data_IF_983731601371
#
_entry.id   IF_983731601371
#
_cell.length_a   1.000
_cell.length_b   1.000
_cell.length_c   1.000
_cell.angle_alpha   90.00
_cell.angle_beta   90.00
_cell.angle_gamma   90.00
#
_symmetry.space_group_name_H-M   'P 1'
#
loop_
_entity.id
_entity.type
_entity.pdbx_description
1 polymer ?
#
# COMPACT_ATOMS: atom_id res chain seq x y z
N UNK A 1 14.83 -2.77 6.18
CA UNK A 1 15.34 -1.19 6.65
C UNK A 1 15.27 -0.40 5.98
N UNK A 2 14.69 0.36 4.69
CA UNK A 2 14.73 1.59 4.19
C UNK A 2 15.23 2.46 4.07
N UNK A 3 16.68 2.97 4.02
CA UNK A 3 17.44 4.04 4.27
C UNK A 3 17.31 4.76 3.19
N UNK A 4 15.69 5.94 3.77
CA UNK A 4 15.43 6.86 2.98
C UNK A 4 16.42 8.07 2.40
N UNK A 5 17.45 8.36 2.23
CA UNK A 5 18.57 9.29 2.04
C UNK A 5 19.01 9.30 0.62
N UNK A 6 18.99 8.26 -0.33
CA UNK A 6 18.59 9.01 -1.93
C UNK A 6 17.57 8.42 -2.65
N UNK A 7 16.77 9.24 -2.94
CA UNK A 7 15.68 9.16 -4.33
C UNK A 7 15.65 9.15 -5.23
N UNK A 8 17.35 9.80 -5.65
CA UNK A 8 17.53 10.07 -6.72
C UNK A 8 17.93 9.00 -7.95
N UNK A 9 18.05 7.95 -7.50
CA UNK A 9 18.22 6.90 -7.96
C UNK A 9 16.91 5.85 -8.68
N UNK A 10 15.78 5.81 -7.89
CA UNK A 10 14.78 5.67 -8.34
C UNK A 10 14.21 6.36 -9.27
N UNK A 11 14.35 7.66 -9.17
CA UNK A 11 14.38 8.68 -9.74
C UNK A 11 14.69 8.79 -11.82
N UNK A 12 15.78 8.51 -11.67
CA UNK A 12 16.79 7.85 -13.12
C UNK A 12 16.54 6.46 -13.10
N UNK A 13 16.18 5.46 -12.31
CA UNK A 13 16.03 4.44 -13.02
C UNK A 13 13.98 4.48 -13.47
N UNK A 14 13.30 5.19 -13.16
CA UNK A 14 12.17 5.70 -13.28
C UNK A 14 12.33 6.32 -14.98
N UNK A 15 12.94 7.14 -14.39
CA UNK A 15 12.96 7.95 -16.67
C UNK A 15 13.74 7.25 -17.48
N UNK A 16 14.26 6.14 -17.38
CA UNK A 16 14.77 4.96 -18.20
C UNK A 16 13.52 4.18 -18.36
N UNK A 17 12.53 3.75 -17.54
CA UNK A 17 11.44 2.66 -17.60
C UNK A 17 9.90 3.10 -18.12
N UNK A 18 9.62 4.03 -17.32
CA UNK A 18 8.37 4.56 -17.26
C UNK A 18 8.01 5.64 -18.29
N UNK A 19 7.44 5.57 -19.67
CA UNK A 19 7.27 6.08 -20.66
C UNK A 19 6.65 7.63 -20.07
N UNK A 20 5.89 7.57 -19.42
CA UNK A 20 4.93 8.87 -18.73
C UNK A 20 5.77 10.57 -18.22
N UNK A 21 5.25 11.26 -18.75
CA UNK A 21 6.45 12.55 -18.99
C UNK A 21 6.11 13.48 -17.42
N UNK A 22 5.09 12.91 -16.71
CA UNK A 22 4.43 12.67 -15.60
C UNK A 22 5.56 12.71 -14.06
N UNK A 23 5.92 11.64 -14.59
CA UNK A 23 6.88 10.71 -13.45
C UNK A 23 8.00 11.06 -13.73
N UNK A 24 9.10 11.95 -14.92
CA UNK A 24 9.76 12.18 -15.17
C UNK A 24 10.11 13.82 -14.44
N UNK A 25 9.44 14.40 -14.06
CA UNK A 25 9.55 15.11 -12.73
C UNK A 25 10.20 14.86 -11.96
N UNK A 26 11.38 15.33 -11.44
CA UNK A 26 12.10 14.88 -10.05
C UNK A 26 10.93 15.22 -9.10
N UNK A 27 10.91 16.24 -8.92
CA UNK A 27 9.78 16.70 -7.51
C UNK A 27 8.37 16.46 -7.30
N UNK A 28 7.98 15.34 -8.72
CA UNK A 28 6.77 15.19 -8.63
C UNK A 28 6.23 14.00 -7.69
N UNK A 29 7.24 13.12 -7.89
CA UNK A 29 7.61 11.61 -6.98
C UNK A 29 7.92 12.07 -5.55
N UNK A 30 8.82 12.91 -5.17
CA UNK A 30 8.84 13.27 -3.66
C UNK A 30 8.04 14.02 -3.37
N UNK A 31 7.34 14.74 -3.91
CA UNK A 31 6.44 15.33 -3.38
C UNK A 31 4.83 14.58 -3.10
N UNK A 32 4.51 13.94 -3.75
CA UNK A 32 3.28 12.89 -3.83
C UNK A 32 4.09 12.09 -2.71
N UNK A 33 5.13 11.06 -2.42
CA UNK A 33 5.53 11.22 -1.48
C UNK A 33 5.78 11.50 -0.04
N UNK A 34 5.92 12.68 0.01
CA UNK A 34 5.74 13.47 1.63
C UNK A 34 4.74 13.73 1.53
N UNK A 35 3.38 13.34 0.50
CA UNK A 35 2.11 14.02 1.18
C UNK A 35 1.54 12.88 1.35
N UNK A 36 2.17 11.79 1.75
CA UNK A 36 1.14 10.13 1.91
C UNK A 36 0.30 9.86 1.10
N UNK A 37 0.18 10.53 -0.24
CA UNK A 37 -0.73 10.15 -1.28
C UNK A 37 -0.57 8.95 -2.22
N UNK A 38 0.86 8.42 -2.11
CA UNK A 38 1.14 7.36 -2.81
C UNK A 38 2.26 6.57 -1.60
N UNK A 39 2.39 5.03 -2.17
CA UNK A 39 2.94 4.41 -1.25
C UNK A 39 3.97 3.58 -2.26
N UNK A 40 4.83 3.38 -2.08
CA UNK A 40 6.39 2.79 -2.61
C UNK A 40 7.09 1.89 -1.83
N UNK A 41 7.49 1.17 -2.73
CA UNK A 41 8.62 -0.01 -2.40
C UNK A 41 9.57 0.00 -3.05
N UNK A 42 10.40 -0.30 -2.36
CA UNK A 42 11.98 -1.11 -2.97
C UNK A 42 12.15 -2.45 -2.68
N UNK A 43 12.97 -3.30 -3.25
CA UNK A 43 13.62 -4.48 -3.01
C UNK A 43 14.90 -4.06 -3.39
N UNK A 44 15.98 -4.55 -2.78
CA UNK A 44 17.40 -4.57 -2.52
C UNK A 44 18.24 -5.58 -2.66
N UNK A 45 19.55 -5.66 -2.89
CA UNK A 45 20.35 -7.07 -2.98
C UNK A 45 21.55 -6.19 -2.31
N UNK A 46 22.00 -6.98 -1.31
CA UNK A 46 23.32 -6.37 -0.60
C UNK A 46 24.55 -7.85 -1.60
N UNK A 47 25.37 -6.89 -2.23
CA UNK A 47 26.32 -7.46 -3.25
C UNK A 47 27.67 -8.11 -2.07
N UNK A 48 28.47 -8.80 -2.54
CA UNK A 48 29.38 -8.89 -1.86
C UNK A 48 30.67 -8.03 -1.59
N UNK A 49 30.54 -7.15 -2.23
CA UNK A 49 30.76 -5.49 -1.26
C UNK A 49 30.72 -4.73 -0.11
N UNK A 50 29.56 -5.60 -0.14
CA UNK A 50 28.72 -4.66 0.92
C UNK A 50 28.00 -3.61 0.65
N UNK A 51 27.67 -3.23 -0.68
CA UNK A 51 26.41 -2.54 -1.31
C UNK A 51 25.54 -2.82 -1.58
N UNK A 52 24.15 -2.26 -1.17
CA UNK A 52 23.38 -2.55 -1.56
C UNK A 52 22.68 -1.63 -2.54
N UNK A 53 22.09 -2.59 -3.72
CA UNK A 53 21.99 -2.20 -5.00
C UNK A 53 19.92 -2.65 -4.84
N UNK A 54 19.55 -1.60 -5.78
CA UNK A 54 17.92 -1.44 -5.75
C UNK A 54 17.80 -2.54 -6.66
N UNK A 55 17.02 -3.43 -7.09
CA UNK A 55 16.56 -4.77 -8.21
C UNK A 55 14.74 -4.61 -8.32
N UNK A 56 14.29 -3.83 -7.52
CA UNK A 56 13.08 -3.91 -8.16
C UNK A 56 12.59 -2.21 -7.11
N UNK A 57 11.48 -2.13 -7.65
CA UNK A 57 10.50 -0.66 -7.12
C UNK A 57 8.93 -0.89 -7.36
N UNK A 58 8.11 -0.51 -6.41
CA UNK A 58 6.59 -0.65 -6.98
C UNK A 58 6.03 1.04 -6.34
N UNK A 59 5.05 1.72 -7.22
CA UNK A 59 4.56 2.60 -6.77
C UNK A 59 3.03 2.42 -6.84
N UNK A 60 2.14 2.59 -5.93
CA UNK A 60 0.98 2.67 -5.52
C UNK A 60 -0.02 3.72 -4.98
N UNK A 61 -1.08 4.03 -5.66
CA UNK A 61 -2.10 5.18 -4.90
C UNK A 61 -3.29 4.45 -4.40
N UNK A 62 -4.32 5.49 -3.86
CA UNK A 62 -5.84 4.84 -3.58
C UNK A 62 -6.53 6.28 -4.20
N UNK A 63 -7.37 5.96 -5.54
CA UNK A 63 -7.82 6.89 -6.54
C UNK A 63 -9.28 7.10 -5.74
N UNK A 64 -9.99 7.84 -6.49
CA UNK A 64 -10.90 8.04 -6.05
C UNK A 64 -12.18 7.23 -7.06
N UNK A 65 -13.45 7.08 -6.38
CA UNK A 65 -14.21 6.25 -6.68
C UNK A 65 -15.05 6.48 -8.00
N UNK A 66 -15.48 7.92 -8.16
CA UNK A 66 -15.44 9.02 -9.18
C UNK A 66 -14.81 8.49 -10.40
N UNK A 67 -13.95 8.93 -9.92
CA UNK A 67 -12.95 9.03 -11.16
C UNK A 67 -12.31 7.87 -11.52
N UNK A 68 -12.50 6.54 -10.92
CA UNK A 68 -12.17 5.62 -11.62
C UNK A 68 -13.31 4.59 -12.24
N UNK A 69 -14.32 4.90 -11.54
CA UNK A 69 -16.22 4.47 -12.49
C UNK A 69 -15.73 5.15 -14.03
N UNK A 70 -15.06 6.46 -14.12
CA UNK A 70 -15.55 7.42 -15.46
C UNK A 70 -14.42 6.54 -16.14
N UNK A 71 -13.30 6.43 -15.49
CA UNK A 71 -12.30 5.18 -16.24
C UNK A 71 -12.33 4.20 -16.84
N UNK A 72 -13.78 3.29 -16.00
CA UNK A 72 -14.15 2.52 -16.34
C UNK A 72 -14.75 2.19 -17.61
N UNK A 73 -15.90 3.34 -17.46
CA UNK A 73 -16.53 3.71 -18.38
C UNK A 73 -16.24 3.74 -19.58
N UNK A 74 -14.86 4.56 -20.14
CA UNK A 74 -13.92 4.95 -21.32
C UNK A 74 -12.80 4.59 -21.08
N UNK A 75 -12.20 3.17 -20.82
CA UNK A 75 -10.81 3.54 -20.38
C UNK A 75 -9.91 4.14 -21.63
N UNK A 76 -8.67 4.68 -21.26
CA UNK A 76 -7.84 5.22 -21.80
C UNK A 76 -6.51 4.52 -21.53
N UNK A 77 -5.62 4.13 -22.75
CA UNK A 77 -4.36 3.73 -22.66
C UNK A 77 -3.44 4.57 -21.52
N UNK A 78 -2.29 3.78 -20.78
CA UNK A 78 -1.18 4.22 -19.89
C UNK A 78 -2.57 4.84 -18.15
N UNK A 79 -3.20 4.01 -17.75
CA UNK A 79 -4.05 4.38 -16.62
C UNK A 79 -3.20 4.97 -15.60
N UNK A 80 -2.17 5.08 -15.16
CA UNK A 80 -0.92 5.48 -13.82
C UNK A 80 -0.56 6.94 -14.46
N UNK A 81 -0.11 7.35 -15.69
CA UNK A 81 -0.14 8.57 -16.54
C UNK A 81 -1.48 9.47 -16.62
N UNK A 82 -2.44 8.52 -17.14
CA UNK A 82 -3.62 9.15 -17.29
C UNK A 82 -4.02 10.12 -15.51
N UNK A 83 -4.48 9.19 -14.51
CA UNK A 83 -4.28 9.88 -13.42
C UNK A 83 -3.26 10.96 -13.14
N UNK A 84 -2.01 10.76 -13.04
CA UNK A 84 -1.33 11.68 -12.40
C UNK A 84 -1.60 12.66 -13.21
N UNK A 85 -1.27 12.71 -14.62
CA UNK A 85 -1.61 13.95 -15.24
C UNK A 85 -2.61 15.14 -15.01
N UNK A 86 -3.91 14.52 -14.66
CA UNK A 86 -5.19 14.81 -14.20
C UNK A 86 -4.88 15.79 -12.39
N UNK A 87 -4.01 15.01 -11.55
CA UNK A 87 -3.89 15.31 -10.43
C UNK A 87 -2.98 16.43 -10.45
N UNK A 88 -1.61 16.36 -11.29
CA UNK A 88 -1.06 17.52 -11.49
C UNK A 88 -1.79 19.12 -12.26
N UNK A 89 -2.82 18.70 -13.31
CA UNK A 89 -3.51 19.34 -12.99
C UNK A 89 -3.97 20.19 -12.02
N UNK A 90 -4.06 20.01 -11.15
CA UNK A 90 -4.72 20.33 -9.89
C UNK A 90 -6.18 19.93 -9.98
N UNK A 91 -6.93 18.99 -10.55
CA UNK A 91 -7.92 17.66 -10.60
C UNK A 91 -8.45 17.80 -9.33
N UNK A 92 -9.64 18.35 -8.45
CA UNK A 92 -9.78 17.67 -7.44
C UNK A 92 -10.20 16.08 -7.69
N UNK A 93 -10.03 15.78 -6.54
CA UNK A 93 -10.21 14.43 -5.79
C UNK A 93 -9.84 12.99 -7.12
N UNK A 94 -8.99 12.90 -7.75
CA UNK A 94 -8.18 12.08 -8.82
C UNK A 94 -7.25 11.01 -7.40
N UNK A 95 -6.18 11.34 -6.85
CA UNK A 95 -5.80 10.52 -5.83
C UNK A 95 -6.06 11.25 -4.02
N UNK A 96 -6.25 10.02 -3.32
CA UNK A 96 -6.63 10.19 -2.33
C UNK A 96 -5.57 10.66 -1.48
N UNK A 97 -5.59 11.86 -0.41
CA UNK A 97 -5.21 11.64 0.44
C UNK A 97 -5.42 11.36 1.99
N UNK A 98 -4.42 11.57 2.91
CA UNK A 98 -4.69 10.74 4.09
C UNK A 98 -5.83 10.62 5.04
N UNK A 99 -6.51 11.97 5.07
CA UNK A 99 -8.01 12.11 5.74
C UNK A 99 -9.38 11.81 4.59
N UNK A 100 -9.23 11.00 3.29
CA UNK A 100 -9.78 10.77 2.29
C UNK A 100 -9.64 9.51 2.43
N UNK A 101 -8.30 9.14 2.47
CA UNK A 101 -8.29 7.47 2.65
C UNK A 101 -9.20 6.90 3.92
N UNK A 102 -8.78 7.68 4.97
CA UNK A 102 -9.43 7.04 6.04
C UNK A 102 -10.79 6.84 6.01
N UNK A 103 -11.69 7.84 5.72
CA UNK A 103 -13.30 8.35 5.00
C UNK A 103 -13.78 7.20 4.50
N UNK A 104 -12.82 6.58 3.32
CA UNK A 104 -13.49 5.82 2.43
C UNK A 104 -12.97 4.04 2.87
N UNK A 105 -12.04 4.68 3.51
CA UNK A 105 -11.20 3.23 4.24
C UNK A 105 -12.08 2.45 5.45
N UNK A 106 -13.12 3.39 5.97
CA UNK A 106 -14.04 3.19 6.86
C UNK A 106 -15.59 2.56 6.06
N UNK A 107 -15.41 3.18 5.30
CA UNK A 107 -16.62 2.76 4.28
C UNK A 107 -16.38 1.34 3.18
N UNK A 108 -15.24 0.88 3.45
CA UNK A 108 -14.45 -0.29 2.97
C UNK A 108 -14.67 0.15 0.97
N UNK A 109 -14.20 0.76 0.59
CA UNK A 109 -14.67 2.25 -0.85
C UNK A 109 -13.44 2.34 -1.05
N UNK A 110 -12.04 2.10 -0.52
CA UNK A 110 -10.70 2.13 -1.12
C UNK A 110 -10.44 1.57 -2.79
N UNK A 111 -10.29 2.45 -3.65
CA UNK A 111 -9.85 1.39 -4.82
C UNK A 111 -8.38 1.64 -4.76
N UNK A 112 -7.62 0.59 -5.14
CA UNK A 112 -6.47 0.51 -5.04
C UNK A 112 -5.65 0.34 -6.12
N UNK A 113 -4.33 1.73 -6.79
CA UNK A 113 -4.14 1.84 -8.19
C UNK A 113 -2.81 1.56 -8.17
N UNK A 114 -2.43 0.28 -8.83
CA UNK A 114 -0.82 -0.10 -8.95
C UNK A 114 -0.64 0.72 -10.29
N UNK A 115 0.25 2.15 -9.93
CA UNK A 115 1.11 3.23 -10.82
C UNK A 115 1.83 2.56 -11.55
N UNK A 116 3.30 1.93 -10.95
CA UNK A 116 4.40 1.08 -11.54
C UNK A 116 5.08 -0.10 -10.53
N UNK A 117 4.98 -0.94 -11.56
CA UNK A 117 5.98 -2.28 -10.75
C UNK A 117 7.00 -2.10 -11.80
N UNK A 118 8.50 -2.36 -11.28
CA UNK A 118 9.76 -2.69 -12.48
C UNK A 118 10.36 -3.60 -11.27
N UNK A 119 11.13 -4.61 -12.05
CA UNK A 119 12.48 -5.04 -11.28
C UNK A 119 13.11 -5.54 -12.84
N UNK A 120 14.39 -5.23 -12.17
CA UNK A 120 15.88 -6.36 -12.83
C UNK A 120 16.64 -7.50 -12.13
N UNK A 121 16.52 -8.50 -12.91
CA UNK A 121 16.44 -9.44 -14.12
C UNK A 121 14.49 -9.56 -13.78
N UNK A 122 13.99 -9.70 -15.40
CA UNK A 122 12.83 -9.10 -15.70
C UNK A 122 12.39 -11.12 -16.27
N UNK A 123 13.21 -11.38 -16.89
CA UNK A 123 13.50 -13.18 -17.37
C UNK A 123 12.96 -14.19 -15.85
N UNK A 124 11.63 -14.59 -16.13
CA UNK A 124 10.64 -15.29 -15.46
C UNK A 124 11.67 -16.88 -15.48
N UNK A 125 12.44 -17.09 -16.65
CA UNK A 125 13.14 -18.19 -16.37
C UNK A 125 14.54 -18.43 -15.04
N UNK A 126 14.50 -17.06 -14.79
CA UNK A 126 15.76 -16.69 -14.20
C UNK A 126 15.26 -16.63 -12.73
N UNK A 127 16.12 -17.74 -11.70
CA UNK A 127 15.88 -17.99 -10.43
C UNK A 127 15.82 -16.36 -9.71
N UNK A 128 16.79 -15.47 -9.78
CA UNK A 128 16.97 -14.43 -9.27
C UNK A 128 15.50 -13.41 -9.79
N UNK A 129 15.15 -13.44 -10.55
CA UNK A 129 14.04 -12.76 -11.58
C UNK A 129 12.50 -13.31 -10.19
N UNK A 130 12.23 -14.42 -10.29
CA UNK A 130 11.36 -15.47 -9.17
C UNK A 130 11.97 -14.90 -7.81
N UNK A 131 12.97 -15.08 -7.25
CA UNK A 131 13.13 -14.86 -5.58
C UNK A 131 12.54 -12.71 -5.77
N UNK A 132 13.04 -12.14 -6.79
CA UNK A 132 12.78 -10.58 -6.37
C UNK A 132 11.23 -10.50 -6.81
N UNK A 133 10.66 -10.95 -7.28
CA UNK A 133 9.00 -11.34 -7.68
C UNK A 133 8.20 -11.46 -6.32
N UNK A 134 8.53 -12.65 -5.98
CA UNK A 134 8.36 -13.17 -4.46
C UNK A 134 8.14 -12.05 -3.58
N UNK A 135 9.63 -11.71 -2.87
CA UNK A 135 9.75 -10.60 -2.26
C UNK A 135 9.17 -9.01 -2.13
N UNK A 136 8.95 -8.92 -3.65
CA UNK A 136 8.24 -7.85 -4.10
C UNK A 136 6.79 -8.04 -3.25
N UNK A 137 6.21 -8.92 -3.94
CA UNK A 137 4.93 -9.29 -3.67
C UNK A 137 4.17 -9.45 -2.08
N UNK A 138 5.16 -10.03 -1.22
CA UNK A 138 5.17 -10.10 0.05
C UNK A 138 5.23 -8.65 0.43
N UNK A 139 6.13 -7.47 0.13
CA UNK A 139 5.97 -6.21 0.56
C UNK A 139 4.62 -5.71 -0.01
N UNK A 140 3.79 -5.59 -1.12
CA UNK A 140 3.27 -5.09 -1.54
C UNK A 140 1.69 -5.67 -0.86
N UNK A 141 1.50 -6.79 -0.42
CA UNK A 141 0.78 -7.40 0.31
C UNK A 141 1.09 -6.39 1.66
N UNK A 142 1.91 -6.55 2.42
CA UNK A 142 2.19 -6.24 3.83
C UNK A 142 1.81 -4.84 3.76
N UNK A 143 2.23 -3.98 2.77
CA UNK A 143 1.76 -2.31 2.54
C UNK A 143 0.26 -2.20 2.39
N UNK A 144 -0.08 -3.29 1.86
CA UNK A 144 -1.94 -3.02 1.45
C UNK A 144 -2.62 -4.03 2.23
N UNK A 145 -2.64 -5.09 2.80
CA UNK A 145 -3.31 -5.51 3.86
C UNK A 145 -4.18 -4.92 4.89
N UNK A 146 -5.13 -5.04 5.09
CA UNK A 146 -6.04 -4.30 6.01
C UNK A 146 -6.33 -3.08 5.52
N UNK A 147 -6.71 -2.84 4.81
CA UNK A 147 -7.25 -1.49 3.93
C UNK A 147 -8.80 -2.30 3.03
N UNK A 148 -9.92 -1.07 3.50
CA UNK A 148 -10.98 -2.01 2.93
C UNK A 148 -10.91 -1.50 1.53
N UNK A 149 -10.83 -2.33 0.60
CA UNK A 149 -10.69 -2.37 -0.40
C UNK A 149 -11.90 -2.58 -1.45
N UNK A 150 -12.31 -1.59 -2.35
CA UNK A 150 -13.86 -2.28 -3.03
C UNK A 150 -13.12 -2.60 -4.38
N UNK A 151 -11.99 -2.27 -5.06
CA UNK A 151 -10.71 -2.69 -5.92
C UNK A 151 -9.81 -2.67 -5.97
N UNK A 152 -9.20 -3.09 -7.08
CA UNK A 152 -7.65 -3.20 -7.25
C UNK A 152 -7.49 -3.24 -9.14
N UNK A 153 -6.77 -2.15 -9.80
CA UNK A 153 -6.25 -2.13 -10.73
C UNK A 153 -5.14 -1.92 -10.89
N UNK A 154 -4.74 -1.89 -12.04
CA UNK A 154 -3.04 -1.60 -12.79
C UNK A 154 -3.24 -2.30 -14.36
N UNK A 155 -2.51 -1.13 -15.16
CA UNK A 155 -2.02 -1.80 -16.67
C UNK A 155 -0.56 -2.21 -16.56
N UNK A 156 -0.99 -3.25 -17.40
CA UNK A 156 0.60 -3.57 -17.65
C UNK A 156 0.99 -4.22 -19.36
N UNK A 157 1.94 -4.32 -19.47
CA UNK A 157 2.07 -5.07 -20.86
C UNK A 157 1.52 -6.50 -21.18
N UNK A 158 0.49 -6.78 -22.02
CA UNK A 158 0.22 -8.26 -22.23
C UNK A 158 0.76 -9.45 -22.01
N UNK A 159 2.33 -8.83 -22.15
CA UNK A 159 2.98 -10.14 -21.57
C UNK A 159 2.66 -10.62 -19.90
N UNK A 160 2.33 -9.92 -19.05
CA UNK A 160 2.27 -10.07 -17.90
C UNK A 160 0.91 -10.94 -17.45
N UNK A 161 -0.16 -10.52 -18.45
CA UNK A 161 -2.03 -10.84 -18.44
C UNK A 161 -1.98 -11.83 -17.80
N UNK A 162 -1.55 -12.84 -18.27
CA UNK A 162 -1.29 -14.47 -17.47
C UNK A 162 -1.47 -15.13 -16.37
N UNK A 163 -0.33 -13.98 -16.05
CA UNK A 163 0.62 -14.24 -14.37
C UNK A 163 -0.29 -13.37 -13.38
N UNK A 164 -1.03 -12.07 -14.10
CA UNK A 164 -2.40 -11.46 -13.52
C UNK A 164 -3.40 -12.07 -13.18
N UNK A 165 -3.93 -13.15 -13.99
CA UNK A 165 -5.07 -13.86 -14.18
C UNK A 165 -4.85 -14.69 -12.96
N UNK A 166 -3.56 -15.93 -13.36
CA UNK A 166 -3.66 -16.57 -12.32
C UNK A 166 -3.50 -15.92 -10.95
N UNK A 167 -3.66 -14.56 -10.68
CA UNK A 167 -3.74 -14.05 -8.99
C UNK A 167 -4.84 -13.44 -8.70
N UNK A 168 -5.88 -14.18 -10.08
CA UNK A 168 -7.72 -13.83 -9.62
C UNK A 168 -7.79 -12.95 -10.48
N UNK A 169 -7.14 -11.46 -11.11
CA UNK A 169 -7.28 -10.47 -11.69
C UNK A 169 -8.31 -10.76 -12.90
N UNK A 170 -9.06 -10.16 -13.74
CA UNK A 170 -9.47 -10.13 -14.83
C UNK A 170 -9.34 -8.64 -15.66
N UNK A 171 -9.46 -9.61 -17.27
CA UNK A 171 -9.17 -7.65 -18.18
C UNK A 171 -10.48 -7.12 -18.30
N UNK A 172 -10.10 -5.85 -18.04
CA UNK A 172 -11.14 -4.99 -18.34
C UNK A 172 -11.06 -4.36 -19.88
N UNK A 173 -9.63 -4.11 -19.79
CA UNK A 173 -9.96 -3.16 -21.34
C UNK A 173 -8.14 -3.40 -21.74
N UNK A 174 -8.27 -3.90 -23.59
CA UNK A 174 -7.05 -4.20 -24.15
C UNK A 174 -6.55 -3.06 -25.19
N UNK A 175 -5.85 -2.61 -25.02
CA UNK A 175 -5.13 -1.65 -26.24
C UNK A 175 -3.85 -2.53 -27.16
N UNK A 176 -4.45 -2.66 -27.95
CA UNK A 176 -2.80 -3.18 -29.29
C UNK A 176 -1.59 -2.10 -29.25
N UNK A 177 -0.60 -2.96 -29.52
CA UNK A 177 0.70 -1.63 -30.44
C UNK A 177 0.24 -1.12 -31.31
N UNK A 178 0.48 0.48 -31.42
CA UNK A 178 0.23 1.17 -32.20
C UNK A 178 -0.73 2.04 -31.48
N UNK A 179 -1.64 1.25 -30.80
CA UNK A 179 -2.84 2.37 -30.21
C UNK A 179 -2.72 3.91 -29.72
N UNK A 180 -3.19 4.42 -30.41
CA UNK A 180 -3.20 5.62 -30.18
C UNK A 180 -3.03 6.42 -29.04
N UNK A 181 -2.03 6.77 -28.29
CA UNK A 181 -1.52 7.46 -27.00
C UNK A 181 -1.88 8.86 -26.47
N UNK A 182 -2.79 9.44 -26.41
CA UNK A 182 -3.10 11.06 -26.20
C UNK A 182 -1.93 11.49 -25.54
N UNK A 183 -1.12 11.09 -25.03
CA UNK A 183 -0.05 11.64 -23.28
C UNK A 183 0.99 11.84 -24.64
N UNK A 184 1.57 10.42 -25.29
CA UNK A 184 2.44 10.61 -25.77
C UNK A 184 2.55 11.43 -27.17
N UNK A 185 1.47 11.70 -27.96
CA UNK A 185 0.88 11.37 -29.63
C UNK A 185 1.30 10.83 -30.22
N UNK A 186 2.03 9.47 -29.59
CA UNK A 186 2.60 8.63 -30.59
C UNK A 186 1.44 7.39 -30.48
N UNK A 187 1.41 5.71 -31.27
CA UNK A 187 1.22 4.38 -30.90
C UNK A 187 1.65 4.17 -30.05
N UNK A 188 1.04 3.15 -28.77
CA UNK A 188 1.55 2.28 -28.00
C UNK A 188 2.92 1.37 -28.65
N UNK A 189 3.97 1.42 -28.13
CA UNK A 189 5.18 0.69 -28.42
C UNK A 189 4.75 -1.06 -28.75
N UNK A 190 3.80 -1.02 -27.61
CA UNK A 190 3.65 -2.71 -26.47
C UNK A 190 2.13 -2.50 -26.29
N UNK A 191 1.38 -3.87 -27.08
CA UNK A 191 0.05 -3.96 -26.35
C UNK A 191 -0.34 -4.06 -25.03
N UNK A 192 -0.90 -3.41 -24.07
CA UNK A 192 -1.31 -3.11 -23.00
C UNK A 192 -2.30 -3.83 -22.74
N UNK A 193 -2.71 -4.30 -21.17
CA UNK A 193 -4.49 -4.91 -20.74
C UNK A 193 -4.39 -3.81 -19.44
N UNK A 194 -5.15 -3.45 -18.83
CA UNK A 194 -5.79 -2.88 -17.84
C UNK A 194 -6.33 -4.41 -16.97
N UNK A 195 -5.91 -4.82 -16.21
CA UNK A 195 -6.55 -5.86 -14.71
C UNK A 195 -7.07 -5.27 -13.87
N UNK A 196 -8.13 -5.65 -13.70
CA UNK A 196 -9.10 -5.51 -12.61
C UNK A 196 -9.10 -6.81 -11.06
N UNK A 197 -9.23 -6.49 -9.98
CA UNK A 197 -9.52 -7.78 -9.04
C UNK A 197 -11.06 -6.65 -8.47
N UNK A 198 -12.01 -6.97 -8.61
CA UNK A 198 -13.36 -6.84 -7.72
C UNK A 198 -13.90 -8.12 -7.29
N UNK A 199 -13.72 -8.44 -5.68
CA UNK A 199 -14.41 -9.36 -5.21
C UNK A 199 -15.28 -9.50 -5.62
N UNK A 200 -15.96 -10.45 -6.54
CA UNK A 200 -17.47 -11.12 -6.44
C UNK A 200 -17.77 -11.85 -4.98
N UNK A 201 -18.77 -11.87 -4.33
CA UNK A 201 -19.50 -12.15 -3.12
C UNK A 201 -19.55 -13.42 -3.21
N UNK A 202 -19.68 -14.24 -4.59
CA UNK A 202 -19.65 -15.66 -4.89
C UNK A 202 -18.22 -15.79 -4.91
N UNK A 203 -17.45 -15.24 -5.51
CA UNK A 203 -16.09 -15.94 -5.46
C UNK A 203 -15.32 -16.09 -4.21
N UNK A 204 -15.90 -15.24 -3.46
CA UNK A 204 -15.13 -15.05 -1.63
C UNK A 204 -15.15 -16.08 -1.04
N UNK A 205 -15.65 -17.45 -1.36
CA UNK A 205 -15.83 -18.55 -0.89
C UNK A 205 -14.78 -19.25 -1.36
N UNK A 206 -13.73 -19.46 -2.41
CA UNK A 206 -13.58 -20.68 -3.50
C UNK A 206 -11.88 -20.86 -3.69
N UNK A 207 -11.58 -19.23 -3.91
CA UNK A 207 -9.86 -19.00 -4.51
C UNK A 207 -8.99 -17.56 -3.32
N UNK A 208 -7.82 -18.78 -2.34
CA UNK A 208 -7.01 -17.81 -1.87
C UNK A 208 -5.98 -17.51 -2.59
N UNK A 209 -6.14 -16.55 -3.48
CA UNK A 209 -5.12 -16.15 -4.92
C UNK A 209 -4.33 -15.07 -3.72
N UNK A 210 -3.08 -14.52 -4.36
CA UNK A 210 -2.78 -13.06 -3.56
C UNK A 210 -3.46 -12.40 -3.47
N UNK A 211 -4.41 -11.60 -4.15
CA UNK A 211 -4.93 -10.75 -4.72
C UNK A 211 -5.92 -10.47 -3.38
N UNK A 212 -6.72 -11.86 -3.10
CA UNK A 212 -8.06 -12.16 -1.86
C UNK A 212 -7.47 -12.00 -0.68
N UNK A 213 -6.25 -12.01 0.02
CA UNK A 213 -5.52 -11.59 1.16
C UNK A 213 -6.08 -10.03 1.00
N UNK A 214 -5.82 -9.32 0.22
CA UNK A 214 -5.69 -7.84 0.45
C UNK A 214 -7.36 -7.37 1.12
N UNK A 215 -8.52 -8.26 0.39
CA UNK A 215 -9.56 -7.98 0.64
C UNK A 215 -10.12 -8.35 1.32
N UNK A 216 -9.60 -9.24 2.67
CA UNK A 216 -10.23 -10.05 3.71
C UNK A 216 -9.44 -8.91 4.84
N UNK A 217 -10.76 -7.40 5.16
CA UNK A 217 -10.17 -6.50 5.76
C UNK A 217 -11.50 -6.48 6.87
N UNK A 218 -11.07 -6.64 8.13
CA UNK A 218 -12.33 -6.15 9.13
C UNK A 218 -12.09 -4.87 9.92
N UNK A 219 -13.33 -4.13 10.72
CA UNK A 219 -13.29 -2.86 11.06
C UNK A 219 -11.73 -2.91 12.15
N UNK A 220 -11.16 -1.87 12.34
CA UNK A 220 -9.72 -2.02 13.86
C UNK A 220 -10.68 -2.10 15.24
N UNK A 221 -10.31 -2.32 16.37
CA UNK A 221 -10.47 -2.62 17.07
C UNK A 221 -10.25 -2.09 18.20
N UNK A 222 -8.67 -1.34 18.64
CA UNK A 222 -8.15 -0.77 19.15
C UNK A 222 -8.39 0.70 18.97
N UNK A 223 -9.05 1.15 17.83
CA UNK A 223 -8.97 2.56 17.54
C UNK A 223 -8.52 3.96 18.20
N UNK A 224 -6.84 3.52 17.84
CA UNK A 224 -6.09 4.17 17.71
C UNK A 224 -5.89 5.45 17.27
N UNK A 225 -5.30 6.30 17.74
CA UNK A 225 -5.19 7.71 17.31
C UNK A 225 -4.34 7.33 16.22
N UNK A 226 -3.86 8.70 14.95
CA UNK A 226 -3.28 8.71 13.91
C UNK A 226 -1.59 8.62 14.23
N UNK A 227 -1.37 9.26 15.17
CA UNK A 227 -0.09 9.44 16.38
C UNK A 227 0.46 8.22 16.74
N UNK A 228 -0.22 7.28 17.63
CA UNK A 228 -0.68 5.86 17.67
C UNK A 228 -0.31 4.90 16.94
N UNK A 229 -1.18 4.50 16.26
CA UNK A 229 -0.80 4.14 14.83
C UNK A 229 0.67 4.09 14.56
N UNK A 230 0.74 5.32 13.61
CA UNK A 230 2.68 5.99 13.16
C UNK A 230 3.38 5.18 14.00
N UNK A 231 3.29 5.56 15.42
CA UNK A 231 4.21 4.93 16.20
C UNK A 231 4.38 3.34 16.49
N UNK A 232 2.78 2.53 16.53
CA UNK A 232 2.90 1.64 16.62
C UNK A 232 3.68 0.55 15.43
N UNK A 233 3.33 1.38 13.88
CA UNK A 233 3.58 1.22 12.80
C UNK A 233 5.57 0.63 12.70
N UNK A 234 6.06 1.53 13.38
CA UNK A 234 7.16 1.60 13.57
C UNK A 234 7.96 0.65 14.56
N UNK A 235 7.53 0.65 15.55
CA UNK A 235 8.13 -0.72 16.30
C UNK A 235 7.37 -1.96 15.66
N UNK A 236 6.40 -2.36 15.18
CA UNK A 236 6.00 -3.32 14.69
C UNK A 236 7.17 -3.62 13.47
N UNK A 237 7.59 -2.86 12.66
CA UNK A 237 8.56 -3.10 11.86
C UNK A 237 10.45 -2.75 12.46
N UNK A 238 10.03 -3.31 14.11
CA UNK A 238 11.34 -3.86 14.90
C UNK A 238 12.25 -2.83 15.29
N UNK A 239 11.71 -1.41 15.53
CA UNK A 239 12.35 0.07 15.78
C UNK A 239 12.52 -0.08 17.17
N UNK A 240 13.23 0.38 17.60
CA UNK A 240 13.51 0.49 19.65
C UNK A 240 13.01 2.18 20.19
N UNK A 241 11.95 2.62 20.80
CA UNK A 241 11.46 3.66 21.66
C UNK A 241 12.80 5.17 20.92
N UNK A 242 13.64 4.83 21.60
CA UNK A 242 14.31 5.84 20.86
C UNK A 242 14.77 6.11 19.36
N UNK A 243 14.75 5.06 18.45
CA UNK A 243 14.53 5.58 16.89
C UNK A 243 13.40 5.89 16.55
N UNK A 244 12.69 5.30 17.26
CA UNK A 244 10.81 5.62 17.02
C UNK A 244 10.97 7.51 16.72
N UNK A 245 11.36 7.73 18.40
CA UNK A 245 11.44 9.52 18.37
C UNK A 245 12.03 10.29 17.71
N UNK A 246 13.81 9.89 16.89
CA UNK A 246 14.04 10.05 16.26
C UNK A 246 13.43 10.67 14.83
N UNK A 247 12.85 9.12 14.51
CA UNK A 247 12.28 9.28 13.12
C UNK A 247 11.14 9.84 13.38
N UNK A 248 10.41 10.26 14.41
CA UNK A 248 9.11 10.84 14.12
C UNK A 248 9.23 12.11 14.74
N UNK A 249 10.39 12.68 15.07
CA UNK A 249 10.95 14.22 15.93
C UNK A 249 10.29 14.48 16.84
N UNK A 250 10.30 13.71 17.83
CA UNK A 250 9.78 14.15 19.28
C UNK A 250 10.25 13.26 20.51
N UNK A 251 10.17 13.71 21.58
CA UNK A 251 10.83 13.41 22.62
C UNK A 251 10.32 11.61 23.25
N UNK A 252 11.48 11.15 23.66
CA UNK A 252 11.16 9.85 23.56
C UNK A 252 10.31 9.13 25.07
N UNK A 253 9.97 10.16 25.69
CA UNK A 253 9.02 10.19 26.68
C UNK A 253 7.53 10.73 26.08
N UNK A 254 7.74 11.23 24.68
CA UNK A 254 6.18 11.27 24.24
C UNK A 254 6.14 9.58 23.90
N UNK A 255 6.85 8.96 23.23
CA UNK A 255 6.56 7.41 22.91
C UNK A 255 6.32 7.04 24.20
N UNK A 256 6.63 7.14 25.18
CA UNK A 256 6.36 6.21 25.97
C UNK A 256 5.46 6.45 26.73
N UNK A 257 4.63 7.51 26.47
CA UNK A 257 2.84 8.25 26.99
C UNK A 257 2.15 8.18 25.90
N UNK A 258 3.03 7.41 24.29
CA UNK A 258 2.15 6.67 23.69
C UNK A 258 2.03 5.79 23.73
N UNK A 259 2.83 4.25 24.38
CA UNK A 259 2.76 3.26 24.80
C UNK A 259 1.77 2.81 25.72
N UNK A 260 1.77 3.84 26.68
CA UNK A 260 0.82 4.39 28.06
C UNK A 260 -0.90 3.81 27.05
N UNK A 261 -1.15 5.36 26.24
CA UNK A 261 -2.40 5.38 26.20
C UNK A 261 -2.45 3.70 24.72
N UNK A 262 -1.66 3.38 24.13
CA UNK A 262 -1.97 1.99 23.14
C UNK A 262 -2.17 1.26 24.53
N UNK A 263 -1.51 1.27 25.25
CA UNK A 263 -2.05 -0.43 26.45
C UNK A 263 -3.23 -0.16 27.09
N UNK A 264 -3.85 0.81 27.08
CA UNK A 264 -5.51 1.24 28.06
C UNK A 264 -6.27 1.04 26.38
N UNK A 265 -6.32 1.62 25.72
CA UNK A 265 -7.25 1.24 24.75
C UNK A 265 -6.96 -0.19 24.32
N UNK A 266 -5.90 -1.05 24.20
CA UNK A 266 -5.65 -2.75 24.28
C UNK A 266 -6.26 -3.59 25.16
N UNK A 267 -6.36 -3.20 26.83
CA UNK A 267 -6.60 -3.57 27.51
C UNK A 267 -8.24 -3.20 27.80
N UNK A 268 -8.85 -2.37 26.92
CA UNK A 268 -10.10 -1.92 26.94
C UNK A 268 -11.56 -2.92 25.91
N UNK A 269 -10.51 -2.84 24.49
CA UNK A 269 -11.07 -3.27 23.65
C UNK A 269 -10.55 -4.74 22.95
N UNK A 270 -9.72 -5.39 23.97
CA UNK A 270 -9.06 -6.51 24.26
C UNK A 270 -8.72 -7.26 25.42
N UNK A 271 -9.94 -7.45 26.59
CA UNK A 271 -9.77 -7.82 27.56
C UNK A 271 -8.75 -8.88 27.69
N UNK A 272 -8.93 -10.28 26.78
CA UNK A 272 -7.66 -11.28 26.75
C UNK A 272 -6.34 -11.05 26.39
N UNK A 273 -6.12 -9.73 25.62
CA UNK A 273 -4.52 -9.85 25.13
C UNK A 273 -3.38 -9.64 26.17
N UNK A 274 -3.78 -9.16 27.45
CA UNK A 274 -2.61 -9.55 28.37
C UNK A 274 -3.28 -10.70 29.37
N UNK A 275 -2.38 -11.32 29.38
CA UNK A 275 -2.82 -12.58 30.67
C UNK A 275 -3.22 -11.75 32.11
N UNK A 276 -3.80 -12.77 33.09
CA UNK A 276 -4.65 -11.91 34.17
C UNK A 276 -3.23 -11.90 35.17
N UNK A 277 -2.04 -12.62 35.28
CA UNK A 277 -1.27 -12.68 36.21
C UNK A 277 -0.06 -11.34 35.61
N UNK A 278 -0.16 -11.43 34.35
CA UNK A 278 0.70 -9.61 33.76
C UNK A 278 0.04 -8.20 34.25
N UNK A 279 -1.23 -8.76 34.60
CA UNK A 279 -2.03 -7.17 35.61
C UNK A 279 -1.62 -6.84 36.68
N UNK A 280 -0.60 -7.96 37.27
CA UNK A 280 -0.13 -7.79 38.64
C UNK A 280 1.12 -7.28 38.87
N UNK A 281 2.07 -8.02 38.24
CA UNK A 281 3.59 -7.30 38.37
C UNK A 281 4.20 -6.22 37.51
N UNK A 282 4.70 -5.39 38.35
CA UNK A 282 5.38 -3.99 37.23
C UNK A 282 6.10 -3.73 36.79
N UNK A 283 6.90 -5.40 36.26
CA UNK A 283 8.33 -5.32 35.82
C UNK A 283 7.81 -5.53 34.01
N UNK A 284 6.69 -4.73 33.65
CA UNK A 284 5.53 -4.90 33.01
C UNK A 284 5.42 -5.00 31.40
N UNK A 285 6.18 -3.97 30.84
CA UNK A 285 6.55 -3.04 29.58
C UNK A 285 6.82 -4.13 28.74
N UNK A 286 7.62 -4.68 28.66
CA UNK A 286 7.98 -5.40 27.52
C UNK A 286 7.45 -6.37 26.76
N UNK A 287 6.80 -7.41 27.84
CA UNK A 287 6.06 -8.71 27.58
C UNK A 287 4.41 -8.20 26.78
N UNK A 288 3.97 -6.69 27.20
CA UNK A 288 2.90 -6.07 26.45
C UNK A 288 3.29 -5.11 25.10
N UNK A 289 4.62 -4.83 24.91
CA UNK A 289 4.88 -4.28 24.07
C UNK A 289 4.92 -5.60 22.43
N UNK A 290 5.72 -6.39 23.17
CA UNK A 290 5.64 -7.99 21.99
C UNK A 290 4.25 -8.76 21.87
N UNK A 291 3.27 -8.72 23.17
CA UNK A 291 1.99 -8.96 22.47
C UNK A 291 1.25 -7.66 21.37
N UNK A 292 1.08 -6.71 21.82
CA UNK A 292 0.77 -5.63 21.04
C UNK A 292 1.62 -5.50 19.43
N UNK A 293 2.58 -5.71 19.39
CA UNK A 293 3.08 -5.98 18.17
C UNK A 293 2.72 -7.37 17.65
N UNK A 294 3.31 -8.17 17.93
CA UNK A 294 2.76 -9.30 17.73
C UNK A 294 0.52 -9.60 17.16
N UNK A 295 0.05 -8.90 17.52
CA UNK A 295 -1.43 -8.71 17.56
C UNK A 295 -1.63 -7.91 15.93
N UNK A 296 -0.89 -6.55 15.89
CA UNK A 296 -1.46 -6.11 14.55
C UNK A 296 -0.39 -6.62 13.72
N UNK A 297 0.46 -6.82 13.90
CA UNK A 297 1.42 -8.06 12.30
C UNK A 297 0.07 -8.86 12.30
N UNK A 298 -0.83 -9.66 12.90
CA UNK A 298 -2.18 -10.35 12.81
C UNK A 298 -3.24 -9.81 11.96
N UNK A 299 -3.19 -8.35 12.75
CA UNK A 299 -4.84 -7.42 12.52
C UNK A 299 -3.77 -6.68 12.24
N UNK A 300 -3.35 -6.06 10.70
CA UNK A 300 -2.93 -4.87 10.03
C UNK A 300 -4.09 -3.97 9.88
N UNK A 301 -4.87 -4.00 9.80
CA UNK A 301 -6.38 -3.11 10.49
C UNK A 301 -6.33 -2.19 10.93
N UNK A 302 -5.48 -2.78 11.94
CA UNK A 302 -5.78 -1.47 13.33
C UNK A 302 -4.47 -0.28 12.85
N UNK A 303 -3.70 -0.78 12.00
CA UNK A 303 -2.73 -0.07 12.02
C UNK A 303 -2.98 1.15 10.60
N UNK A 304 -4.35 1.04 9.72
CA UNK A 304 -4.72 1.73 8.47
C UNK A 304 -5.18 2.63 9.21
N UNK A 305 -4.96 4.00 8.17
CA UNK A 305 -5.98 5.47 8.40
C UNK A 305 -7.53 4.79 8.60
N UNK A 306 -8.25 5.15 9.16
CA UNK A 306 -9.55 4.81 9.88
C UNK A 306 -10.34 6.12 10.54
N UNK A 307 -11.21 6.28 9.70
CA UNK A 307 -12.74 7.28 10.12
C UNK A 307 -13.09 6.92 11.41
N UNK A 308 -13.23 7.26 12.13
CA UNK A 308 -14.37 6.40 13.80
C UNK A 308 -15.35 7.35 13.21
N UNK A 309 -16.61 6.61 12.59
CA UNK A 309 -17.47 7.48 12.46
C UNK A 309 -18.32 7.71 13.55
N UNK A 310 -18.48 8.99 13.69
CA UNK A 310 -19.12 9.82 14.33
C UNK A 310 -20.52 8.74 14.56
N UNK A 311 -20.68 7.88 15.68
CA UNK A 311 -22.12 7.26 15.83
C UNK A 311 -23.05 7.27 14.46
N UNK A 312 -22.99 6.36 13.72
CA UNK A 312 -24.21 6.18 12.95
C UNK A 312 -23.90 4.94 12.07
N UNK A 313 -24.40 3.85 12.27
CA UNK A 313 -23.95 2.49 11.32
C UNK A 313 -23.88 1.40 11.95
N UNK A 314 -24.16 0.90 13.63
CA UNK A 314 -24.24 0.02 13.71
C UNK A 314 -25.71 -0.88 13.81
N UNK A 315 -25.74 -1.24 12.45
CA UNK A 315 -27.16 -1.72 11.91
C UNK A 315 -26.99 -2.58 10.30
N UNK A 316 -27.46 -3.83 10.81
CA UNK A 316 -27.46 -4.61 9.35
C UNK A 316 -26.32 -5.10 8.35
N UNK A 317 -25.83 -6.21 9.09
CA UNK A 317 -25.31 -7.16 8.47
C UNK A 317 -26.49 -8.71 8.42
N UNK A 318 -27.41 -9.05 7.73
CA UNK A 318 -28.26 -10.43 8.12
C UNK A 318 -27.24 -11.47 8.42
#
# INVERSE_FOLDING_TARGET
MAHATDSGWLVDWWRRFCPSSCLRRPNAIAGLLASDTIKAGCTEILGPDGVWTPVAAGVSCFADPTTIDAYLADPVPNLAAHLLDRFHAGEPGILLGPPEIARANAARRLNLVTLVYLQSPTDPAERLAGLIGSKSMEHFIRTHRGYGLARMLREDPVLFEEGLRQSGMRRHAHFPAGHPCRLTGQGLPVATSVMIYEPEPEQAVLQASAASLLFATKPPRLGLTPAQSRMLALAADGLADEEIAEVLGIAVDTVKKGWRGIFDRAATALPGLFGSAELRSGVRGAGKRRRIIAYVQDQPEELRPYASGGTEATAALP
#
